data_IF_107979833412
#
_entry.id   IF_107979833412
#
_cell.length_a   1.000
_cell.length_b   1.000
_cell.length_c   1.000
_cell.angle_alpha   90.00
_cell.angle_beta   90.00
_cell.angle_gamma   90.00
#
_symmetry.space_group_name_H-M   'P 1'
#
loop_
_entity.id
_entity.type
_entity.pdbx_description
1 polymer ?
#
# COMPACT_ATOMS: atom_id res chain seq x y z
N UNK A 1 34.00 25.53 42.44
CA UNK A 1 32.38 24.92 41.67
C UNK A 1 32.32 24.87 40.40
N UNK A 2 33.65 25.20 39.17
CA UNK A 2 33.26 25.23 37.77
C UNK A 2 33.57 24.19 36.95
N UNK A 3 35.02 23.37 37.65
CA UNK A 3 35.58 22.88 37.38
C UNK A 3 34.39 21.04 36.84
N UNK A 4 33.85 20.91 37.92
CA UNK A 4 32.91 19.77 38.18
C UNK A 4 32.26 19.56 36.84
N UNK A 5 31.57 20.54 36.47
CA UNK A 5 30.44 20.74 35.39
C UNK A 5 30.90 20.53 34.39
N UNK A 6 31.96 20.99 33.54
CA UNK A 6 32.85 20.78 32.61
C UNK A 6 33.21 18.95 32.06
N UNK A 7 33.55 18.30 33.38
CA UNK A 7 34.18 16.83 33.48
C UNK A 7 32.55 16.19 32.54
N UNK A 8 31.02 16.53 33.20
CA UNK A 8 30.18 15.67 33.30
C UNK A 8 29.77 15.67 31.76
N UNK A 9 29.67 17.20 31.22
CA UNK A 9 29.66 17.36 29.59
C UNK A 9 30.36 16.80 28.62
N UNK A 10 31.80 16.39 28.89
CA UNK A 10 33.12 15.46 28.38
C UNK A 10 32.21 14.03 28.23
N UNK A 11 31.93 13.51 29.16
CA UNK A 11 31.55 12.26 29.84
C UNK A 11 30.08 11.75 28.70
N UNK A 12 29.34 12.87 28.64
CA UNK A 12 28.32 12.65 27.91
C UNK A 12 28.52 12.94 26.33
N UNK A 13 29.50 13.69 26.28
CA UNK A 13 29.64 13.74 24.45
C UNK A 13 30.76 12.36 24.07
N UNK A 14 31.35 12.25 24.96
CA UNK A 14 32.20 10.87 24.87
C UNK A 14 31.51 9.74 24.81
N UNK A 15 30.53 9.53 25.00
CA UNK A 15 29.61 8.13 25.48
C UNK A 15 28.86 8.34 24.03
N UNK A 16 28.22 9.65 23.53
CA UNK A 16 27.40 9.82 22.31
C UNK A 16 27.59 9.43 21.36
N UNK A 17 28.99 9.75 21.20
CA UNK A 17 30.05 9.69 20.01
C UNK A 17 30.50 8.07 19.59
N UNK A 18 30.54 6.70 20.84
CA UNK A 18 30.79 5.97 20.85
C UNK A 18 29.79 4.94 20.24
N UNK A 19 28.50 5.50 20.34
CA UNK A 19 26.98 4.32 20.07
C UNK A 19 26.97 4.42 18.40
N UNK A 20 27.41 5.50 18.11
CA UNK A 20 27.24 5.90 16.19
C UNK A 20 27.91 4.78 15.52
N UNK A 21 29.36 4.57 16.27
CA UNK A 21 30.40 3.85 15.76
C UNK A 21 30.93 2.44 15.50
N UNK A 22 29.51 2.08 16.25
CA UNK A 22 29.43 0.16 16.94
C UNK A 22 28.09 -0.14 16.18
N UNK A 23 27.63 0.47 15.94
CA UNK A 23 26.67 -0.17 14.85
C UNK A 23 27.18 -0.55 13.43
N UNK A 24 28.18 -1.12 13.09
CA UNK A 24 28.41 -2.27 13.13
C UNK A 24 27.41 -3.11 12.25
N UNK A 25 28.03 -2.74 11.10
CA UNK A 25 28.26 -3.35 9.53
C UNK A 25 27.68 -5.00 9.91
N UNK A 26 26.99 -5.09 8.88
CA UNK A 26 26.30 -6.10 7.97
C UNK A 26 25.34 -6.45 7.43
N UNK A 27 24.92 -6.06 7.00
CA UNK A 27 23.79 -6.47 5.71
C UNK A 27 24.52 -7.24 4.94
N UNK A 28 25.24 -8.48 5.05
CA UNK A 28 25.90 -9.25 3.98
C UNK A 28 24.78 -9.69 3.68
N UNK A 29 24.37 -9.54 2.11
CA UNK A 29 23.58 -10.49 1.35
C UNK A 29 22.76 -11.76 1.41
N UNK A 30 21.37 -11.43 1.01
CA UNK A 30 21.02 -12.15 0.23
C UNK A 30 21.14 -10.86 -1.17
N UNK A 31 22.30 -10.85 -2.31
CA UNK A 31 21.95 -12.37 -3.47
C UNK A 31 20.45 -12.64 -3.71
N UNK A 32 19.64 -12.11 -3.74
CA UNK A 32 18.84 -12.31 -5.17
C UNK A 32 18.54 -11.41 -5.91
N UNK A 33 19.19 -11.53 -7.04
CA UNK A 33 18.78 -10.65 -8.38
C UNK A 33 17.66 -10.76 -8.81
N UNK A 34 16.48 -10.65 -7.73
CA UNK A 34 15.21 -10.08 -8.33
C UNK A 34 15.55 -8.63 -8.90
N UNK A 35 15.78 -8.99 -10.03
CA UNK A 35 15.73 -7.88 -10.63
C UNK A 35 14.26 -7.18 -11.08
N UNK A 36 14.46 -5.67 -10.68
CA UNK A 36 13.40 -5.20 -10.72
C UNK A 36 12.57 -5.02 -11.72
N UNK A 37 11.38 -6.18 -11.54
CA UNK A 37 10.57 -6.49 -12.42
C UNK A 37 9.36 -5.16 -12.54
N UNK A 38 9.17 -4.84 -14.26
CA UNK A 38 7.80 -4.07 -13.91
C UNK A 38 6.39 -5.41 -13.95
N UNK A 39 6.05 -5.03 -12.57
CA UNK A 39 4.63 -5.86 -12.67
C UNK A 39 3.44 -4.83 -13.02
N UNK A 40 2.85 -5.98 -13.86
CA UNK A 40 1.55 -5.06 -14.10
C UNK A 40 0.24 -5.27 -13.81
N UNK A 41 -0.52 -4.93 -13.59
CA UNK A 41 -2.03 -4.79 -12.64
C UNK A 41 -3.31 -4.51 -13.86
N UNK A 42 -4.42 -5.01 -13.40
CA UNK A 42 -5.74 -4.58 -13.66
C UNK A 42 -6.42 -4.53 -12.41
N UNK A 43 -7.05 -3.06 -12.30
CA UNK A 43 -7.76 -3.22 -11.41
C UNK A 43 -9.37 -2.37 -12.01
N UNK A 44 -10.64 -2.97 -11.10
CA UNK A 44 -11.78 -2.68 -11.40
C UNK A 44 -12.88 -3.24 -10.61
N UNK A 45 -13.97 -3.09 -11.09
CA UNK A 45 -15.25 -3.60 -10.39
C UNK A 45 -15.33 -5.01 -11.25
N UNK A 46 -15.52 -5.78 -10.50
CA UNK A 46 -15.59 -7.58 -11.28
C UNK A 46 -17.22 -7.49 -11.41
N UNK A 47 -18.02 -7.87 -10.26
CA UNK A 47 -19.82 -8.01 -10.33
C UNK A 47 -20.59 -7.14 -9.30
N UNK A 48 -21.12 -6.34 -10.04
CA UNK A 48 -22.28 -5.45 -9.27
C UNK A 48 -23.77 -6.25 -9.11
N UNK A 49 -24.74 -5.60 -7.71
CA UNK A 49 -25.49 -5.84 -7.95
C UNK A 49 -26.63 -4.69 -6.97
N UNK A 50 -27.74 -4.13 -7.82
CA UNK A 50 -27.99 -3.44 -7.46
C UNK A 50 -29.92 -3.80 -7.37
N UNK A 51 -30.18 -3.32 -5.82
CA UNK A 51 -31.74 -3.98 -6.15
C UNK A 51 -32.40 -2.41 -5.73
N UNK A 52 -32.33 -1.10 -6.14
CA UNK A 52 -32.96 0.04 -5.75
C UNK A 52 -32.62 0.98 -6.93
N UNK A 53 -33.44 2.17 -7.33
CA UNK A 53 -33.36 3.24 -7.91
C UNK A 53 -31.74 4.32 -7.93
N UNK A 54 -30.71 3.23 -7.15
CA UNK A 54 -29.55 3.73 -7.08
C UNK A 54 -29.16 3.90 -8.65
N UNK A 55 -28.48 5.23 -8.80
CA UNK A 55 -27.85 5.37 -10.12
C UNK A 55 -26.30 4.67 -10.30
N UNK A 56 -26.23 3.21 -10.41
CA UNK A 56 -25.59 2.24 -10.53
C UNK A 56 -23.88 2.62 -10.79
N UNK A 57 -24.47 3.40 -12.53
CA UNK A 57 -23.32 3.97 -13.12
C UNK A 57 -22.28 4.96 -12.43
N UNK A 58 -23.36 5.66 -11.82
CA UNK A 58 -21.91 6.93 -10.71
C UNK A 58 -21.49 6.14 -8.96
N UNK A 59 -22.57 4.87 -9.12
CA UNK A 59 -21.72 4.64 -7.50
C UNK A 59 -20.56 3.91 -8.10
N UNK A 60 -20.69 3.01 -9.27
CA UNK A 60 -19.32 2.37 -9.55
C UNK A 60 -18.30 3.32 -9.84
N UNK A 61 -18.55 4.42 -10.97
CA UNK A 61 -17.42 5.41 -11.25
C UNK A 61 -16.94 5.83 -9.77
N UNK A 62 -17.82 6.33 -9.04
CA UNK A 62 -17.11 6.84 -7.29
C UNK A 62 -16.51 5.42 -6.54
N UNK A 63 -16.84 4.71 -6.45
CA UNK A 63 -15.58 3.24 -6.27
C UNK A 63 -14.57 3.01 -6.99
N UNK A 64 -14.74 2.59 -8.04
CA UNK A 64 -13.39 2.38 -9.07
C UNK A 64 -12.54 3.88 -9.33
N UNK A 65 -13.06 5.70 -9.27
CA UNK A 65 -12.33 6.63 -8.39
C UNK A 65 -11.69 6.53 -7.18
N UNK A 66 -12.77 6.10 -6.35
CA UNK A 66 -11.63 5.72 -4.35
C UNK A 66 -10.41 4.92 -4.70
N UNK A 67 -10.22 3.79 -5.88
CA UNK A 67 -9.51 2.89 -5.35
C UNK A 67 -8.37 3.43 -6.58
N UNK A 68 -8.92 3.85 -7.86
CA UNK A 68 -7.95 4.69 -8.39
C UNK A 68 -6.45 5.55 -7.48
N UNK A 69 -7.42 6.29 -6.74
CA UNK A 69 -6.69 7.65 -6.19
C UNK A 69 -6.06 7.06 -4.79
N UNK A 70 -6.38 6.14 -4.05
CA UNK A 70 -5.64 5.04 -3.02
C UNK A 70 -4.43 4.79 -3.77
N UNK A 71 -4.65 3.97 -4.84
CA UNK A 71 -3.56 3.66 -5.65
C UNK A 71 -2.69 4.04 -6.22
N UNK A 72 -3.28 5.47 -6.63
CA UNK A 72 -2.12 6.94 -7.65
C UNK A 72 -2.21 6.43 -8.72
N UNK A 73 -3.12 6.22 -9.03
CA UNK A 73 -3.12 5.49 -10.85
C UNK A 73 -4.43 6.56 -11.47
N UNK A 74 -4.34 7.16 -12.89
CA UNK A 74 -5.61 7.43 -13.53
C UNK A 74 -6.43 6.35 -14.34
N UNK A 75 -5.82 5.29 -14.71
CA UNK A 75 -6.22 4.09 -15.58
C UNK A 75 -5.75 2.92 -15.10
N UNK A 76 -6.85 1.88 -15.71
CA UNK A 76 -5.84 0.80 -15.94
C UNK A 76 -6.34 0.29 -16.76
N UNK A 77 -5.18 -0.53 -17.27
CA UNK A 77 -3.88 -1.69 -16.32
C UNK A 77 -2.94 -0.47 -15.73
N UNK A 78 -2.28 -0.34 -14.94
CA UNK A 78 -1.14 -0.02 -14.31
C UNK A 78 -0.01 -0.70 -14.19
N UNK A 79 1.58 -0.01 -14.20
CA UNK A 79 2.19 -0.94 -13.62
C UNK A 79 3.09 -0.57 -12.90
N UNK A 80 3.83 -1.00 -11.85
CA UNK A 80 4.54 -1.29 -10.47
C UNK A 80 6.02 -1.40 -10.76
N UNK A 81 7.23 -1.34 -10.28
CA UNK A 81 8.56 -1.51 -10.56
C UNK A 81 8.89 -1.86 -9.17
N UNK A 82 9.14 -2.86 -8.93
CA UNK A 82 10.30 -3.96 -8.14
C UNK A 82 9.73 -5.28 -7.72
N UNK A 83 10.15 -5.53 -6.57
CA UNK A 83 10.25 -6.90 -6.68
C UNK A 83 8.85 -7.46 -6.69
N UNK A 84 7.72 -8.79 -6.89
CA UNK A 84 6.26 -9.27 -7.06
C UNK A 84 5.88 -9.19 -5.71
N UNK A 85 6.64 -9.55 -5.26
CA UNK A 85 6.14 -9.09 -3.24
C UNK A 85 5.87 -8.00 -2.67
N UNK A 86 7.19 -6.85 -3.34
CA UNK A 86 6.97 -5.54 -2.55
C UNK A 86 5.54 -4.84 -3.80
N UNK A 87 5.50 -5.06 -4.82
CA UNK A 87 4.43 -4.81 -5.55
C UNK A 87 3.22 -4.80 -5.38
N UNK A 88 3.18 -6.22 -4.89
CA UNK A 88 1.57 -6.64 -4.39
C UNK A 88 1.54 -6.34 -3.19
N UNK A 89 2.34 -6.16 -1.94
CA UNK A 89 1.95 -5.35 -0.77
C UNK A 89 1.91 -4.38 -0.65
N UNK A 90 2.16 -3.00 -1.43
CA UNK A 90 1.65 -1.58 -2.14
C UNK A 90 0.54 -1.67 -2.51
N UNK A 91 0.20 -2.62 -3.58
CA UNK A 91 -1.53 -2.74 -3.99
C UNK A 91 -2.12 -2.52 -2.92
N UNK A 92 -1.79 -3.85 -1.96
CA UNK A 92 -3.13 -4.47 -0.93
C UNK A 92 -3.39 -3.12 0.19
N UNK A 93 -2.03 -2.99 0.77
CA UNK A 93 -2.15 -1.49 1.81
C UNK A 93 -2.86 -0.40 0.91
N UNK A 94 -2.82 -0.01 -0.68
CA UNK A 94 -3.43 0.48 -0.96
C UNK A 94 -5.14 0.61 -1.56
N UNK A 95 -5.25 -1.18 -1.11
CA UNK A 95 -6.86 -1.17 -1.30
C UNK A 95 -7.55 -1.60 -0.40
N UNK A 96 -6.63 -1.73 0.68
CA UNK A 96 -7.31 -1.65 2.21
C UNK A 96 -7.74 -0.27 2.42
N UNK A 97 -6.94 1.04 2.09
CA UNK A 97 -7.56 2.19 2.73
C UNK A 97 -8.55 2.65 1.94
N UNK A 98 -8.45 2.36 0.79
CA UNK A 98 -10.01 2.63 0.02
C UNK A 98 -11.21 2.07 0.01
N UNK A 99 -11.02 0.73 0.46
CA UNK A 99 -11.67 -0.79 1.27
C UNK A 99 -12.52 0.17 2.63
N UNK A 100 -11.62 0.86 3.73
CA UNK A 100 -12.27 1.82 4.65
C UNK A 100 -13.60 3.16 4.33
N UNK A 101 -12.48 3.83 3.19
CA UNK A 101 -13.37 4.87 2.24
C UNK A 101 -14.45 4.40 1.75
N UNK A 102 -14.66 3.11 0.82
CA UNK A 102 -16.04 3.28 0.51
C UNK A 102 -17.13 2.69 1.41
N UNK A 103 -16.50 1.58 2.58
CA UNK A 103 -17.61 1.79 4.06
C UNK A 103 -17.73 2.63 4.49
N UNK A 104 -17.32 3.68 4.67
CA UNK A 104 -17.66 4.82 5.15
C UNK A 104 -18.72 5.55 4.24
N UNK A 105 -18.73 5.51 2.92
CA UNK A 105 -19.82 5.90 2.11
C UNK A 105 -21.31 5.48 2.42
N UNK A 106 -21.38 3.81 2.97
CA UNK A 106 -22.86 3.61 3.43
C UNK A 106 -23.65 3.55 2.29
N UNK A 107 -23.00 2.84 0.93
CA UNK A 107 -24.11 2.69 -0.21
C UNK A 107 -25.04 1.35 0.56
N UNK A 108 -26.74 2.05 0.42
CA UNK A 108 -27.56 1.20 0.65
C UNK A 108 -27.89 0.54 -0.68
N UNK A 109 -28.54 -0.95 -0.88
CA UNK A 109 -29.37 -1.55 -1.35
C UNK A 109 -28.30 -1.67 -2.56
N UNK A 110 -26.73 -1.96 -2.77
CA UNK A 110 -25.74 -2.09 -3.61
C UNK A 110 -24.91 -2.91 -3.12
N UNK A 111 -24.80 -3.67 -3.80
CA UNK A 111 -22.89 -4.87 -3.48
C UNK A 111 -22.52 -5.09 -4.96
N UNK A 112 -21.14 -5.03 -4.35
CA UNK A 112 -19.84 -4.89 -5.27
C UNK A 112 -18.91 -6.03 -5.05
N UNK A 113 -18.14 -6.28 -6.08
CA UNK A 113 -16.81 -7.25 -6.04
C UNK A 113 -15.77 -6.22 -6.52
N UNK A 114 -15.16 -5.69 -6.25
CA UNK A 114 -13.56 -4.73 -6.47
C UNK A 114 -11.87 -6.11 -6.26
N UNK A 115 -11.45 -6.17 -7.95
CA UNK A 115 -10.23 -6.64 -7.86
C UNK A 115 -9.84 -6.46 -8.44
N UNK A 116 -8.25 -6.73 -7.62
CA UNK A 116 -7.03 -6.26 -8.71
C UNK A 116 -5.87 -7.39 -8.50
N UNK A 117 -6.25 -7.64 -10.11
CA UNK A 117 -5.08 -9.02 -10.91
C UNK A 117 -3.65 -8.66 -11.22
N UNK A 118 -2.53 -9.31 -10.58
CA UNK A 118 -1.57 -9.05 -11.19
C UNK A 118 -1.51 -10.20 -12.60
N UNK A 119 -1.23 -9.21 -13.54
CA UNK A 119 -1.04 -9.95 -14.63
C UNK A 119 0.13 -10.78 -15.39
N UNK A 120 1.50 -10.84 -14.34
CA UNK A 120 2.46 -11.30 -14.42
C UNK A 120 2.47 -12.91 -13.90
N UNK A 121 1.48 -13.09 -12.86
CA UNK A 121 2.03 -14.42 -12.02
C UNK A 121 0.10 -14.84 -12.12
N UNK A 122 -0.75 -13.98 -12.76
CA UNK A 122 -2.26 -14.62 -12.72
C UNK A 122 -3.11 -14.36 -11.57
N UNK A 123 -2.37 -14.24 -10.45
CA UNK A 123 -3.08 -13.88 -8.94
C UNK A 123 -4.11 -12.64 -8.79
N UNK A 124 -5.33 -12.73 -7.86
CA UNK A 124 -6.08 -12.00 -7.71
C UNK A 124 -5.09 -11.28 -6.39
N UNK A 125 -4.36 -10.62 -6.40
CA UNK A 125 -3.71 -9.67 -4.93
C UNK A 125 -4.58 -9.39 -4.08
N UNK A 126 -5.41 -8.61 -4.96
CA UNK A 126 -6.88 -8.09 -4.05
C UNK A 126 -8.19 -8.28 -4.67
N UNK A 127 -9.03 -8.65 -3.29
CA UNK A 127 -10.65 -8.97 -3.50
C UNK A 127 -11.25 -8.19 -2.78
N UNK A 128 -12.31 -7.57 -2.63
CA UNK A 128 -13.13 -7.27 -1.70
C UNK A 128 -14.60 -7.44 -2.21
N UNK A 129 -15.47 -7.96 -1.95
CA UNK A 129 -17.05 -8.06 -1.86
C UNK A 129 -17.44 -6.82 -0.74
N UNK A 130 -17.95 -6.14 -1.32
CA UNK A 130 -19.39 -5.32 -0.75
C UNK A 130 -20.40 -5.60 -0.63
N UNK A 131 -21.25 -5.59 0.59
CA UNK A 131 -22.64 -5.78 0.32
C UNK A 131 -23.71 -5.28 1.52
N UNK A 132 -24.85 -4.66 0.89
CA UNK A 132 -25.42 -3.71 1.34
C UNK A 132 -27.15 -4.00 0.85
#
# INVERSE_FOLDING_TARGET
MKRSIEEWRTWCVVRLLVAVALMGTVFTACSDDDEAVTVTYTAGVDSYNSTGGMDVLTTLALVDQTYKEALNISASPFTLTGTIEECDAQVVAACERAQAEVEAMGLTNFSFTYVVKNQNTGQEVYSYTYSN
#
